data_IF_901144634994
#
_entry.id   IF_901144634994
#
_cell.length_a   1.000
_cell.length_b   1.000
_cell.length_c   1.000
_cell.angle_alpha   90.00
_cell.angle_beta   90.00
_cell.angle_gamma   90.00
#
_symmetry.space_group_name_H-M   'P 1'
#
loop_
_entity.id
_entity.type
_entity.pdbx_description
1 polymer ?
#
# COMPACT_ATOMS: atom_id res chain seq x y z
N UNK A 1 -3.14 8.17 -9.87
CA UNK A 1 -3.29 6.76 -9.77
C UNK A 1 -3.91 6.59 -8.63
N UNK A 2 -5.14 5.03 -8.80
CA UNK A 2 -5.74 4.27 -7.59
C UNK A 2 -4.79 3.58 -7.01
N UNK A 3 -5.22 3.22 -5.83
CA UNK A 3 -4.99 2.18 -5.58
C UNK A 3 -5.11 0.80 -6.52
N UNK A 4 -6.53 0.78 -6.88
CA UNK A 4 -7.03 -0.16 -7.45
C UNK A 4 -6.49 -0.25 -8.92
N UNK A 5 -5.86 0.67 -9.49
CA UNK A 5 -4.93 0.67 -10.53
C UNK A 5 -4.01 -0.37 -10.18
N UNK A 6 -3.65 0.27 -9.52
CA UNK A 6 -1.95 -0.49 -8.71
C UNK A 6 -2.37 -1.78 -8.22
N UNK A 7 -3.25 -2.62 -7.49
CA UNK A 7 -3.49 -3.23 -7.56
C UNK A 7 -3.27 -4.71 -8.69
N UNK A 8 -4.89 -3.98 -9.47
CA UNK A 8 -4.71 -4.64 -10.57
C UNK A 8 -3.07 -4.71 -11.57
N UNK A 9 -2.66 -3.79 -12.24
CA UNK A 9 -1.43 -3.78 -12.58
C UNK A 9 -0.23 -4.37 -12.06
N UNK A 10 -0.10 -4.41 -10.81
CA UNK A 10 0.75 -5.40 -10.59
C UNK A 10 1.19 -6.60 -9.32
N UNK A 11 -0.27 -6.53 -9.11
CA UNK A 11 -0.52 -7.88 -8.66
C UNK A 11 -1.60 -8.73 -9.41
N UNK A 12 -2.49 -8.09 -10.16
CA UNK A 12 -3.83 -9.10 -10.90
C UNK A 12 -3.30 -9.72 -12.35
N UNK A 13 -3.11 -8.60 -12.93
CA UNK A 13 -2.64 -9.24 -14.14
C UNK A 13 -1.44 -9.57 -14.57
N UNK A 14 -0.21 -9.82 -13.55
CA UNK A 14 1.01 -10.64 -13.86
C UNK A 14 0.66 -11.75 -13.07
N UNK A 15 -0.24 -12.52 -12.30
CA UNK A 15 -0.90 -13.61 -11.47
C UNK A 15 -1.73 -13.85 -13.01
N UNK A 16 -2.40 -13.29 -13.15
CA UNK A 16 -4.00 -13.47 -14.28
C UNK A 16 -4.80 -14.38 -13.77
N UNK A 17 -4.61 -14.96 -13.53
CA UNK A 17 -5.96 -15.90 -12.34
C UNK A 17 -5.42 -16.28 -11.25
N UNK A 18 -6.19 -16.60 -10.16
CA UNK A 18 -6.06 -17.16 -8.67
C UNK A 18 -6.89 -18.16 -8.82
N UNK A 19 -6.21 -19.63 -8.17
CA UNK A 19 -7.35 -21.13 -8.23
C UNK A 19 -8.30 -21.21 -7.08
N UNK A 20 -7.91 -20.48 -5.89
CA UNK A 20 -8.89 -19.64 -5.30
C UNK A 20 -9.12 -18.42 -4.85
N UNK A 21 -10.59 -18.11 -3.95
CA UNK A 21 -10.77 -17.06 -3.22
C UNK A 21 -9.88 -16.95 -1.90
N UNK A 22 -9.45 -17.64 -1.43
CA UNK A 22 -8.18 -17.54 -0.34
C UNK A 22 -7.17 -17.40 -0.54
N UNK A 23 -6.63 -18.19 -1.79
CA UNK A 23 -5.50 -17.51 -2.80
C UNK A 23 -5.41 -16.23 -2.99
N UNK A 24 -6.61 -15.83 -3.31
CA UNK A 24 -6.97 -13.79 -3.80
C UNK A 24 -6.61 -12.76 -2.37
N UNK A 25 -7.13 -13.85 -1.85
CA UNK A 25 -7.24 -12.94 -0.15
C UNK A 25 -6.13 -13.00 0.04
N UNK A 26 -4.92 -13.92 0.21
CA UNK A 26 -3.72 -13.95 0.45
C UNK A 26 -2.76 -13.18 -0.14
N UNK A 27 -3.06 -12.95 -1.75
CA UNK A 27 -2.31 -12.56 -2.59
C UNK A 27 -2.42 -10.73 -2.06
N UNK A 28 -3.75 -10.48 -2.08
CA UNK A 28 -4.19 -8.98 -1.67
C UNK A 28 -3.59 -8.14 -0.26
N UNK A 29 -3.64 -9.44 0.53
CA UNK A 29 -2.56 -9.17 2.02
C UNK A 29 -1.59 -9.20 1.49
N UNK A 30 -0.80 -9.79 1.51
CA UNK A 30 0.80 -9.98 1.21
C UNK A 30 1.06 -8.22 0.64
N UNK A 31 0.48 -8.12 -0.64
CA UNK A 31 0.43 -7.00 -1.70
C UNK A 31 -0.10 -5.76 -1.18
N UNK A 32 -0.97 -5.69 0.35
CA UNK A 32 -1.22 -4.26 1.07
C UNK A 32 0.18 -4.04 2.56
N UNK A 33 0.34 -5.17 2.96
CA UNK A 33 1.39 -5.13 3.73
C UNK A 33 2.77 -5.17 3.76
N UNK A 34 2.62 -5.97 2.76
CA UNK A 34 4.62 -6.69 1.76
C UNK A 34 5.23 -5.14 1.46
N UNK A 35 4.23 -4.77 0.18
CA UNK A 35 4.76 -3.54 -0.53
C UNK A 35 3.73 -2.40 -0.59
N UNK A 36 2.34 -2.12 -1.16
CA UNK A 36 1.63 -0.94 -1.02
C UNK A 36 1.75 0.38 0.09
N UNK A 37 1.55 -0.72 1.23
CA UNK A 37 1.78 0.40 2.66
C UNK A 37 3.02 0.98 3.15
N UNK A 38 4.43 -0.27 2.81
CA UNK A 38 5.67 -0.42 3.01
C UNK A 38 6.35 0.19 2.02
N UNK A 39 6.11 0.28 1.12
CA UNK A 39 7.30 0.77 -0.47
C UNK A 39 7.25 1.99 -1.09
N UNK A 40 5.57 2.03 -1.33
CA UNK A 40 5.15 2.11 -2.50
C UNK A 40 5.26 3.96 -2.07
N UNK A 41 6.01 4.45 -2.88
CA UNK A 41 6.12 5.71 -3.19
C UNK A 41 5.06 6.38 -4.05
N UNK A 42 4.31 7.71 -3.36
CA UNK A 42 2.92 8.38 -4.12
C UNK A 42 3.37 9.78 -3.86
N UNK A 43 3.39 10.52 -5.12
CA UNK A 43 3.42 11.88 -4.93
C UNK A 43 2.58 13.16 -4.20
N UNK A 44 1.24 12.27 -4.38
CA UNK A 44 0.47 13.09 -3.01
C UNK A 44 0.84 12.73 -1.61
N UNK A 45 1.47 12.07 -1.73
CA UNK A 45 2.47 11.72 -0.08
C UNK A 45 3.71 12.34 0.53
N UNK A 46 4.08 13.44 -0.53
CA UNK A 46 5.31 13.84 -0.69
C UNK A 46 6.60 12.99 -1.21
N UNK A 47 6.29 12.13 -1.75
CA UNK A 47 7.10 10.87 -2.53
C UNK A 47 7.08 10.01 -1.02
N UNK A 48 6.55 9.56 -0.27
CA UNK A 48 6.17 8.89 0.82
C UNK A 48 5.78 7.44 0.40
N UNK A 49 6.21 6.54 1.01
CA UNK A 49 5.23 5.38 1.26
C UNK A 49 4.10 5.52 2.50
N UNK A 50 2.68 4.56 2.32
CA UNK A 50 1.83 5.46 3.60
C UNK A 50 2.45 4.79 4.31
N UNK A 51 3.26 4.22 5.14
CA UNK A 51 3.33 4.36 6.42
C UNK A 51 4.52 4.98 6.73
N UNK A 52 5.82 5.58 5.51
CA UNK A 52 6.45 6.50 5.80
C UNK A 52 5.61 8.39 6.35
N UNK A 53 4.73 8.55 5.46
CA UNK A 53 3.57 9.37 5.37
C UNK A 53 3.02 9.49 6.64
N UNK A 54 2.36 7.93 7.43
CA UNK A 54 1.72 8.14 8.42
C UNK A 54 2.62 8.43 9.41
N UNK A 55 3.63 7.55 9.77
CA UNK A 55 4.64 8.10 11.03
C UNK A 55 4.93 9.32 10.86
N UNK A 56 5.38 10.52 9.59
CA UNK A 56 5.72 11.70 9.58
C UNK A 56 4.36 12.18 10.61
N UNK A 57 3.17 12.06 10.23
CA UNK A 57 1.82 12.67 10.92
C UNK A 57 1.92 12.45 11.67
N UNK A 58 1.75 11.12 12.25
CA UNK A 58 1.96 10.70 13.97
C UNK A 58 3.32 11.91 14.64
N UNK A 59 4.60 11.47 14.10
CA UNK A 59 5.19 12.66 14.73
C UNK A 59 5.44 14.04 14.82
N UNK A 60 4.26 15.27 13.76
CA UNK A 60 4.27 15.99 13.77
C UNK A 60 3.36 16.27 14.63
N UNK A 61 1.84 15.23 14.68
CA UNK A 61 1.04 15.86 15.67
C UNK A 61 0.90 15.40 16.85
N UNK A 62 2.31 14.61 17.12
CA UNK A 62 2.33 14.48 18.93
C UNK A 62 3.31 15.78 19.32
N UNK A 63 3.78 16.29 18.50
CA UNK A 63 5.04 17.60 18.72
C UNK A 63 4.04 18.58 18.95
N UNK A 64 3.08 18.60 18.54
CA UNK A 64 2.42 20.13 18.42
C UNK A 64 1.29 19.69 19.95
N UNK A 65 1.14 18.71 20.28
CA UNK A 65 -0.06 18.34 21.66
C UNK A 65 1.32 18.31 22.94
N UNK A 66 2.59 18.87 23.14
CA UNK A 66 3.43 18.64 24.09
C UNK A 66 4.44 19.79 23.99
#
# INVERSE_FOLDING_TARGET
>A
ESFYSILKKELVHPIGRFRTREEAAQGVFTFINGFYNTTRIQKNLDYLSPIEWLNRYHNSTLKISA
#
